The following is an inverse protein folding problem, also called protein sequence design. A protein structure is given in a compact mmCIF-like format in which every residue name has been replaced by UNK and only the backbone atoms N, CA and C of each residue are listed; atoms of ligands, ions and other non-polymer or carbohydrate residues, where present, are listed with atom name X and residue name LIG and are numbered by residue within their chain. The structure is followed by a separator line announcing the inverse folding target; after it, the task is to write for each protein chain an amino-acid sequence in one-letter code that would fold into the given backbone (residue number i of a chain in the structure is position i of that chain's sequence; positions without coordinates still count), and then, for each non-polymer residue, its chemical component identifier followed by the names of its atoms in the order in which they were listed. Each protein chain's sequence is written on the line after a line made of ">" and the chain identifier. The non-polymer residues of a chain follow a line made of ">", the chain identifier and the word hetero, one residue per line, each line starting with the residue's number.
data_IF_738446640545
#
_entry.id   IF_738446640545
#
_cell.length_a   1.000
_cell.length_b   1.000
_cell.length_c   1.000
_cell.angle_alpha   90.00
_cell.angle_beta   90.00
_cell.angle_gamma   90.00
#
_symmetry.space_group_name_H-M   'P 1'
#
loop_
_entity.id
_entity.type
_entity.pdbx_description
1 polymer ?
#
# COMPACT_ATOMS: atom_id res chain seq x y z
N UNK A 1 18.63 -0.18 -26.08
CA UNK A 1 18.66 -1.05 -24.76
C UNK A 1 17.23 -0.47 -24.28
N UNK A 2 16.76 -1.78 -24.17
CA UNK A 2 14.91 -2.22 -23.63
C UNK A 2 14.96 -2.11 -22.36
N UNK A 3 13.85 -1.67 -21.81
CA UNK A 3 13.39 -1.99 -20.47
C UNK A 3 11.89 -2.37 -19.71
N UNK A 4 11.67 -2.51 -18.52
CA UNK A 4 10.53 -3.50 -18.45
C UNK A 4 9.87 -2.28 -17.12
N UNK A 5 8.59 -2.48 -17.70
CA UNK A 5 7.64 -1.18 -16.81
C UNK A 5 6.84 -2.39 -15.87
N UNK A 6 7.24 -2.42 -14.74
CA UNK A 6 6.79 -2.91 -13.30
C UNK A 6 5.18 -2.58 -13.46
N UNK A 7 4.52 -1.58 -13.67
CA UNK A 7 2.97 -0.98 -13.50
C UNK A 7 1.91 -1.44 -14.40
N UNK A 8 2.89 -1.79 -15.72
CA UNK A 8 1.95 -2.06 -17.31
C UNK A 8 2.53 -3.57 -17.62
N UNK A 9 3.92 -4.28 -16.55
CA UNK A 9 4.70 -5.21 -17.39
C UNK A 9 4.48 -5.44 -18.50
N UNK A 10 5.40 -4.54 -19.33
CA UNK A 10 4.92 -4.33 -20.73
C UNK A 10 6.74 -3.98 -21.12
N UNK A 11 7.31 -4.10 -22.47
CA UNK A 11 8.48 -3.48 -22.88
C UNK A 11 9.10 -2.50 -23.58
N UNK A 12 9.47 -1.58 -22.79
CA UNK A 12 9.70 -0.39 -23.51
C UNK A 12 10.74 0.04 -24.68
N UNK A 13 10.52 0.41 -25.55
CA UNK A 13 11.90 0.75 -26.66
C UNK A 13 12.22 2.22 -26.03
N UNK A 14 13.52 2.21 -26.15
CA UNK A 14 14.36 3.46 -25.88
C UNK A 14 14.27 4.29 -26.72
N UNK A 15 13.65 4.75 -28.17
CA UNK A 15 13.61 5.46 -28.83
C UNK A 15 12.00 5.98 -28.65
N UNK A 16 11.47 5.87 -27.29
CA UNK A 16 10.17 6.77 -27.26
C UNK A 16 10.22 6.57 -25.95
N UNK A 17 10.69 6.09 -24.94
CA UNK A 17 10.70 6.33 -23.24
C UNK A 17 12.00 6.86 -22.88
N UNK A 18 12.14 7.61 -21.69
CA UNK A 18 13.21 7.86 -21.37
C UNK A 18 13.67 7.47 -19.59
N UNK A 19 14.56 7.16 -18.90
CA UNK A 19 15.13 6.64 -18.01
C UNK A 19 14.64 7.19 -17.06
N UNK A 20 13.95 6.65 -15.62
CA UNK A 20 13.42 6.92 -14.65
C UNK A 20 14.44 8.42 -13.59
N UNK A 21 15.64 8.46 -14.18
CA UNK A 21 16.53 9.44 -13.72
C UNK A 21 16.24 11.19 -14.68
N UNK A 22 15.34 11.05 -15.96
CA UNK A 22 15.42 11.74 -16.92
C UNK A 22 13.86 12.32 -16.13
N UNK A 23 14.17 13.58 -15.85
CA UNK A 23 13.08 14.61 -15.21
C UNK A 23 11.87 14.53 -16.33
N UNK A 24 11.48 13.92 -17.22
CA UNK A 24 10.48 13.60 -18.13
C UNK A 24 9.84 12.45 -18.49
N UNK A 25 8.39 12.90 -18.03
CA UNK A 25 8.14 11.79 -18.47
C UNK A 25 7.37 10.77 -19.63
N UNK A 26 7.17 9.49 -19.88
CA UNK A 26 7.18 8.54 -18.72
C UNK A 26 8.26 7.92 -18.62
N UNK A 27 8.67 7.74 -17.37
CA UNK A 27 9.46 6.87 -16.31
C UNK A 27 9.60 5.84 -16.36
N UNK A 28 10.62 5.17 -16.92
CA UNK A 28 11.03 3.52 -16.83
C UNK A 28 12.28 3.55 -16.08
N UNK A 29 12.97 2.20 -16.25
CA UNK A 29 14.26 1.84 -15.74
C UNK A 29 14.50 1.01 -16.82
N UNK A 30 15.81 1.20 -17.22
CA UNK A 30 16.79 0.77 -18.09
C UNK A 30 17.70 -0.69 -17.23
N UNK A 31 17.93 -1.72 -17.70
CA UNK A 31 18.94 -2.77 -17.11
C UNK A 31 20.41 -2.17 -16.58
N UNK A 32 20.79 -1.55 -17.45
CA UNK A 32 22.14 -0.85 -17.42
C UNK A 32 22.22 0.42 -15.90
N UNK A 33 20.74 1.06 -15.83
CA UNK A 33 20.40 2.14 -14.87
C UNK A 33 20.26 0.90 -13.36
N UNK A 34 19.36 0.14 -12.90
CA UNK A 34 19.35 -0.93 -12.76
C UNK A 34 20.77 -1.31 -12.08
N UNK A 35 21.27 -2.26 -12.85
CA UNK A 35 23.04 -2.27 -12.00
C UNK A 35 23.68 -1.72 -11.60
N UNK A 36 23.57 0.06 -12.04
CA UNK A 36 24.40 0.74 -11.82
C UNK A 36 24.10 1.33 -10.28
N UNK A 37 22.16 1.38 -9.71
CA UNK A 37 22.17 1.80 -8.81
C UNK A 37 21.73 0.56 -7.60
N UNK A 38 21.86 -0.57 -8.06
CA UNK A 38 21.45 -2.02 -7.46
C UNK A 38 22.23 -1.98 -5.96
N UNK A 39 23.93 -1.88 -6.48
CA UNK A 39 24.55 -2.03 -5.17
C UNK A 39 24.33 -0.86 -3.96
N UNK A 40 24.03 0.50 -4.93
CA UNK A 40 23.37 1.66 -3.66
C UNK A 40 22.25 1.59 -2.56
N UNK A 41 21.00 1.08 -3.40
CA UNK A 41 20.20 0.57 -3.72
C UNK A 41 20.10 -1.08 -1.67
N UNK A 42 20.71 -2.02 -2.48
CA UNK A 42 21.61 -2.83 -1.25
C UNK A 42 21.61 -2.42 -0.55
N UNK A 43 22.88 -0.95 -0.23
CA UNK A 43 23.71 -0.68 0.92
C UNK A 43 22.62 -0.12 2.20
N UNK A 44 21.79 0.89 1.25
CA UNK A 44 20.60 1.91 2.10
C UNK A 44 19.76 0.61 2.81
N UNK A 45 19.22 -0.43 1.96
CA UNK A 45 18.16 -1.46 2.65
C UNK A 45 18.80 -1.86 3.78
N UNK A 46 20.34 -2.56 3.94
CA UNK A 46 21.15 -2.89 5.13
C UNK A 46 21.65 -2.43 5.81
N UNK A 47 21.10 -0.67 6.05
CA UNK A 47 21.39 0.04 7.18
C UNK A 47 19.79 -0.09 7.56
N UNK A 48 18.64 0.29 6.75
CA UNK A 48 17.04 0.16 7.17
C UNK A 48 17.08 -1.19 8.39
N UNK A 49 17.39 -2.10 7.58
CA UNK A 49 17.69 -3.40 8.50
C UNK A 49 17.97 -3.48 10.29
N UNK A 50 19.27 -2.29 10.10
CA UNK A 50 19.60 -2.30 11.53
C UNK A 50 18.65 -1.38 12.53
N UNK A 51 17.76 -0.81 12.16
CA UNK A 51 16.60 -0.43 12.86
C UNK A 51 16.14 -1.48 13.32
N UNK A 52 15.62 -1.00 14.80
CA UNK A 52 14.28 -1.61 15.44
C UNK A 52 13.52 -2.06 14.40
N UNK A 53 12.95 -3.19 14.03
CA UNK A 53 11.73 -3.40 13.09
C UNK A 53 10.48 -3.00 14.02
N UNK A 54 9.89 -2.04 13.33
CA UNK A 54 8.34 -1.76 14.18
C UNK A 54 8.02 -2.97 14.12
N UNK A 55 6.73 -2.51 14.96
CA UNK A 55 5.75 -3.90 15.14
C UNK A 55 5.08 -4.00 14.34
N UNK A 56 4.98 -5.35 13.92
CA UNK A 56 3.91 -6.18 12.58
C UNK A 56 3.06 -6.63 13.07
N UNK A 57 1.85 -5.53 12.65
CA UNK A 57 0.44 -5.50 13.11
C UNK A 57 -0.08 -6.03 11.58
N UNK A 58 -1.15 -5.97 11.66
CA UNK A 58 -2.35 -6.42 10.77
C UNK A 58 -2.85 -5.01 10.05
N UNK A 59 -2.12 -4.61 8.75
CA UNK A 59 -2.51 -3.45 7.96
C UNK A 59 -3.34 -3.67 6.82
N UNK A 60 -4.32 -2.80 6.32
CA UNK A 60 -4.94 -3.04 5.04
C UNK A 60 -4.08 -2.11 4.05
N UNK A 61 -3.75 -2.89 3.08
CA UNK A 61 -3.27 -2.22 1.66
C UNK A 61 -4.36 -2.32 0.78
N UNK A 62 -4.44 -1.26 -0.25
CA UNK A 62 -5.03 -1.85 -1.56
C UNK A 62 -4.86 -0.61 -2.87
N UNK A 63 -5.28 -0.56 -3.35
CA UNK A 63 -5.94 0.62 -4.39
C UNK A 63 -6.88 1.14 -4.48
N UNK A 64 -7.61 1.99 -5.00
CA UNK A 64 -8.81 2.79 -5.50
C UNK A 64 -8.72 3.79 -6.32
N UNK A 65 -9.29 3.40 -7.51
CA UNK A 65 -9.52 4.64 -8.23
C UNK A 65 -10.64 5.82 -7.57
N UNK A 66 -10.54 7.05 -7.38
CA UNK A 66 -11.50 7.56 -6.67
C UNK A 66 -12.57 8.03 -7.88
N UNK A 67 -12.64 8.21 -9.39
CA UNK A 67 -13.56 8.46 -10.00
C UNK A 67 -14.52 7.35 -10.42
N UNK A 68 -13.92 5.83 -10.50
CA UNK A 68 -14.53 4.94 -11.31
C UNK A 68 -15.22 4.09 -9.92
N UNK A 69 -14.52 4.27 -8.25
CA UNK A 69 -15.01 3.41 -7.04
C UNK A 69 -14.31 2.42 -7.56
N UNK A 70 -13.73 1.83 -8.39
CA UNK A 70 -12.89 0.67 -8.81
C UNK A 70 -11.82 0.07 -7.61
N UNK A 71 -11.67 -0.84 -7.02
CA UNK A 71 -10.29 -1.10 -5.79
C UNK A 71 -10.28 -2.22 -5.79
N UNK A 72 -8.85 -2.71 -4.76
CA UNK A 72 -8.68 -3.65 -4.68
C UNK A 72 -7.78 -3.66 -2.86
N UNK A 73 -8.38 -4.29 -2.59
CA UNK A 73 -7.70 -4.46 -1.18
C UNK A 73 -7.43 -5.89 -0.75
N UNK A 74 -6.64 -5.72 0.50
CA UNK A 74 -6.43 -7.26 0.81
C UNK A 74 -5.47 -6.65 2.41
N UNK A 75 -5.33 -8.15 3.04
CA UNK A 75 -4.32 -7.45 4.54
C UNK A 75 -3.34 -8.52 4.06
N UNK A 76 -1.92 -7.24 4.85
CA UNK A 76 -0.67 -7.81 5.30
C UNK A 76 -0.44 -7.69 6.58
N UNK A 77 0.89 -8.29 6.94
CA UNK A 77 1.77 -8.12 7.99
C UNK A 77 2.65 -6.89 7.59
N UNK A 78 2.01 -5.48 8.18
CA UNK A 78 3.26 -4.52 8.23
C UNK A 78 3.27 -3.74 9.47
N UNK A 79 3.27 -2.40 9.02
CA UNK A 79 3.64 -1.81 10.08
C UNK A 79 3.17 -0.08 9.05
N UNK A 80 2.31 0.86 9.40
CA UNK A 80 1.90 1.73 8.69
C UNK A 80 2.19 3.20 10.25
N UNK A 81 3.23 4.32 10.06
CA UNK A 81 3.62 4.88 11.03
C UNK A 81 2.23 5.40 11.59
N UNK A 82 1.94 5.10 12.72
CA UNK A 82 0.62 6.33 13.57
C UNK A 82 0.62 7.48 13.05
N UNK A 83 -0.31 7.74 12.54
CA UNK A 83 -0.79 9.85 12.28
C UNK A 83 -1.71 9.61 13.29
N UNK A 84 -2.08 10.82 13.92
CA UNK A 84 -3.18 11.42 14.75
C UNK A 84 -4.41 11.16 13.72
N UNK A 85 -5.13 10.63 14.69
CA UNK A 85 -6.23 10.50 13.60
C UNK A 85 -7.24 11.68 13.38
N UNK A 86 -7.62 12.45 14.51
CA UNK A 86 -8.06 13.56 14.84
C UNK A 86 -7.69 14.58 13.43
N UNK A 87 -6.39 14.63 13.31
CA UNK A 87 -5.64 15.62 12.31
C UNK A 87 -5.32 15.21 10.85
N UNK A 88 -5.55 13.65 10.44
CA UNK A 88 -5.08 13.45 9.37
C UNK A 88 -6.61 13.34 8.73
N UNK A 89 -6.43 13.88 6.93
CA UNK A 89 -6.85 14.12 6.15
C UNK A 89 -7.64 12.92 5.53
N UNK A 90 -7.01 11.71 6.25
CA UNK A 90 -7.51 10.44 5.08
C UNK A 90 -7.61 9.55 6.79
N UNK A 91 -8.98 8.82 7.01
CA UNK A 91 -9.25 8.20 7.99
C UNK A 91 -9.96 6.52 6.89
N UNK A 92 -9.65 5.42 7.73
CA UNK A 92 -10.42 4.44 8.09
C UNK A 92 -10.66 3.86 8.95
N UNK A 93 -12.02 3.94 8.68
CA UNK A 93 -13.40 2.77 9.70
C UNK A 93 -13.66 1.94 9.49
N UNK A 94 -13.77 1.11 10.35
CA UNK A 94 -14.72 -0.10 10.57
C UNK A 94 -16.09 0.21 10.99
N UNK A 95 -16.58 -0.20 10.22
CA UNK A 95 -18.29 -0.14 10.03
C UNK A 95 -19.22 -1.59 10.09
N UNK A 96 -19.93 -1.34 11.55
CA UNK A 96 -21.06 -2.17 11.32
C UNK A 96 -22.56 -1.73 11.27
N UNK A 97 -23.24 -2.02 10.22
CA UNK A 97 -24.25 -1.26 9.76
C UNK A 97 -23.80 0.52 9.45
N UNK A 98 -24.63 0.97 10.35
CA UNK A 98 -24.18 2.65 10.56
C UNK A 98 -23.25 3.16 11.64
N UNK A 99 -22.49 1.94 12.33
CA UNK A 99 -22.57 1.91 13.78
C UNK A 99 -20.64 1.82 13.42
N UNK A 100 -19.75 3.23 13.68
CA UNK A 100 -18.19 3.26 13.60
C UNK A 100 -17.43 2.15 14.76
N UNK A 101 -17.29 0.99 14.86
CA UNK A 101 -16.73 0.18 15.37
C UNK A 101 -14.91 0.62 16.01
N UNK A 102 -14.63 1.07 15.11
CA UNK A 102 -12.78 1.62 15.08
C UNK A 102 -12.85 2.90 14.16
N UNK A 103 -11.61 3.92 14.33
CA UNK A 103 -11.28 4.86 12.97
C UNK A 103 -10.01 5.06 13.66
N UNK A 104 -8.77 4.91 12.30
CA UNK A 104 -7.70 5.16 12.37
C UNK A 104 -7.55 6.21 11.09
N UNK A 105 -6.15 6.66 11.26
CA UNK A 105 -5.33 7.73 10.06
C UNK A 105 -4.65 5.94 8.90
N UNK A 106 -5.43 6.88 7.55
CA UNK A 106 -5.09 6.43 6.66
C UNK A 106 -4.17 6.84 5.99
N UNK A 107 -2.90 5.99 5.45
CA UNK A 107 -1.76 7.17 4.49
C UNK A 107 -2.50 6.53 3.01
N UNK A 108 -2.59 7.89 2.53
CA UNK A 108 -3.10 7.43 0.82
C UNK A 108 -2.35 8.63 0.14
N UNK A 109 -1.57 7.52 -0.61
CA UNK A 109 -0.37 7.96 -1.77
C UNK A 109 -1.27 8.37 -3.23
N UNK A 110 -1.65 9.33 -3.69
CA UNK A 110 -1.78 9.78 -5.38
C UNK A 110 -0.79 8.82 -6.11
N UNK A 111 -1.07 8.28 -7.06
CA UNK A 111 -0.18 7.76 -8.05
C UNK A 111 0.15 8.99 -9.20
N UNK A 112 1.43 9.04 -9.65
CA UNK A 112 1.98 10.28 -10.75
C UNK A 112 1.07 10.01 -12.01
N UNK A 113 0.08 8.89 -12.06
CA UNK A 113 -0.39 8.95 -13.81
C UNK A 113 -1.73 7.95 -13.23
N UNK A 114 -2.83 8.79 -13.69
CA UNK A 114 -4.33 8.18 -13.72
C UNK A 114 -4.69 8.70 -12.24
N UNK A 115 -5.91 8.34 -11.82
CA UNK A 115 -6.47 8.98 -10.72
C UNK A 115 -6.27 7.69 -9.44
N UNK A 116 -5.52 6.63 -9.49
CA UNK A 116 -5.50 5.86 -8.59
C UNK A 116 -4.13 6.45 -7.72
N UNK A 117 -5.23 6.08 -6.16
CA UNK A 117 -4.32 6.36 -4.98
C UNK A 117 -3.87 4.62 -4.39
N UNK A 118 -2.97 4.90 -4.03
CA UNK A 118 -2.82 3.18 -2.97
C UNK A 118 -2.72 4.04 -0.74
N UNK A 119 -3.48 2.99 -0.83
CA UNK A 119 -4.16 3.15 0.52
C UNK A 119 -4.03 2.08 1.48
N UNK A 120 -2.83 2.74 2.44
CA UNK A 120 -2.38 1.97 3.95
C UNK A 120 -2.92 1.98 4.70
N UNK A 121 -3.57 1.19 6.08
CA UNK A 121 -3.88 2.15 7.41
C UNK A 121 -3.68 0.55 8.37
N UNK A 122 -3.23 1.14 9.21
CA UNK A 122 -3.25 0.14 10.90
C UNK A 122 -4.95 -0.56 11.01
N UNK A 123 -4.42 -1.46 10.67
CA UNK A 123 -5.53 -2.67 11.63
C UNK A 123 -6.05 -2.99 12.92
N UNK A 124 -7.09 -2.48 13.92
CA UNK A 124 -7.17 -2.99 15.13
C UNK A 124 -7.43 -4.88 15.48
N UNK A 125 -7.81 -4.86 16.47
CA UNK A 125 -7.51 -6.43 16.47
C UNK A 125 -8.52 -7.36 15.64
N UNK A 126 -8.59 -8.31 15.54
CA UNK A 126 -9.27 -9.27 14.46
C UNK A 126 -10.45 -9.43 14.96
N UNK A 127 -11.07 -9.63 16.60
CA UNK A 127 -11.89 -9.75 16.54
C UNK A 127 -13.25 -8.36 16.34
N UNK A 128 -12.22 -7.35 15.96
CA UNK A 128 -12.93 -6.27 15.65
C UNK A 128 -13.36 -5.89 14.36
N UNK A 129 -12.15 -6.65 13.10
CA UNK A 129 -12.40 -6.37 11.91
C UNK A 129 -13.20 -7.87 11.85
N UNK A 130 -13.47 -8.92 12.63
CA UNK A 130 -14.80 -9.92 12.13
C UNK A 130 -15.99 -9.33 12.38
N UNK A 131 -15.85 -8.38 13.48
CA UNK A 131 -17.56 -7.90 13.61
C UNK A 131 -17.92 -7.12 12.82
N UNK A 132 -16.86 -6.05 11.64
CA UNK A 132 -17.21 -5.04 10.92
C UNK A 132 -18.06 -5.90 9.65
N UNK A 133 -18.93 -5.20 8.78
CA UNK A 133 -19.77 -5.31 7.65
C UNK A 133 -18.62 -4.63 6.53
N UNK A 134 -18.24 -3.66 6.59
CA UNK A 134 -17.26 -2.72 5.86
C UNK A 134 -16.54 -1.96 6.62
N UNK A 135 -15.31 -1.32 5.78
CA UNK A 135 -14.56 -0.33 5.65
C UNK A 135 -14.73 1.67 5.09
N UNK A 136 -14.96 1.95 5.87
CA UNK A 136 -14.99 3.26 5.05
C UNK A 136 -14.05 4.34 5.12
N UNK A 137 -13.27 4.78 3.97
CA UNK A 137 -11.92 5.27 3.51
C UNK A 137 -12.80 6.57 3.46
N UNK A 138 -12.81 7.57 4.27
CA UNK A 138 -12.79 8.83 4.56
C UNK A 138 -11.42 10.25 4.09
N UNK A 139 -12.22 10.02 3.24
CA UNK A 139 -11.30 11.66 2.35
C UNK A 139 -12.00 12.94 2.26
N UNK A 140 -11.28 13.85 2.32
CA UNK A 140 -12.00 15.20 1.99
C UNK A 140 -13.45 15.57 0.92
N UNK A 141 -12.62 14.64 -0.03
CA UNK A 141 -13.81 14.81 -1.18
C UNK A 141 -14.57 13.55 -1.15
N UNK A 142 -14.57 12.67 -0.98
CA UNK A 142 -15.21 11.47 -0.89
C UNK A 142 -15.00 10.45 0.16
N UNK A 143 -16.23 9.98 0.26
CA UNK A 143 -15.95 8.44 1.21
C UNK A 143 -16.19 6.81 0.17
N UNK A 144 -15.34 6.33 0.21
CA UNK A 144 -15.42 5.08 -0.61
C UNK A 144 -15.63 3.88 0.74
N UNK A 145 -16.70 3.10 0.55
CA UNK A 145 -17.40 2.11 1.17
C UNK A 145 -16.86 0.60 0.33
N UNK A 146 -16.04 0.05 1.33
CA UNK A 146 -15.71 -1.30 0.64
C UNK A 146 -16.33 -2.53 1.58
N UNK A 147 -17.19 -3.33 1.04
CA UNK A 147 -17.76 -4.56 1.56
C UNK A 147 -16.32 -5.60 2.48
N UNK A 148 -16.64 -5.63 3.45
CA UNK A 148 -15.50 -6.60 3.67
C UNK A 148 -15.45 -7.62 3.23
N UNK A 149 -16.16 -8.41 2.15
CA UNK A 149 -16.09 -9.72 1.64
C UNK A 149 -15.33 -9.38 0.37
N UNK A 150 -15.01 -8.47 0.07
CA UNK A 150 -14.19 -7.68 -1.54
C UNK A 150 -13.10 -7.20 -0.76
N UNK A 151 -12.44 -7.23 0.74
CA UNK A 151 -11.28 -7.53 1.24
C UNK A 151 -10.65 -9.04 1.16
N UNK A 152 -9.29 -9.24 0.38
CA UNK A 152 -9.03 -11.04 0.81
C UNK A 152 -7.95 -10.09 2.29
N UNK A 153 -8.37 -10.89 2.91
CA UNK A 153 -7.48 -11.55 4.38
C UNK A 153 -6.49 -12.47 4.57
N UNK A 154 -5.25 -12.34 3.96
CA UNK A 154 -4.35 -13.24 4.23
C UNK A 154 -3.97 -13.43 5.49
N UNK A 155 -4.70 -14.37 6.34
CA UNK A 155 -4.66 -14.63 7.76
C UNK A 155 -3.17 -15.89 7.61
N UNK A 156 -3.17 -16.23 6.69
CA UNK A 156 -2.24 -17.87 6.21
C UNK A 156 -0.99 -17.44 6.80
N UNK A 157 -0.17 -16.82 7.02
CA UNK A 157 1.01 -16.32 7.69
C UNK A 157 1.15 -16.51 8.98
N UNK A 158 0.24 -17.14 9.54
CA UNK A 158 0.00 -17.65 11.27
C UNK A 158 0.63 -18.54 11.68
N UNK A 159 0.90 -19.47 10.93
CA UNK A 159 1.57 -21.36 11.24
C UNK A 159 2.97 -20.98 10.94
N UNK A 160 3.82 -20.01 10.89
CA UNK A 160 5.35 -20.45 10.63
C UNK A 160 6.07 -20.23 12.20
N UNK A 161 5.82 -20.97 13.36
CA UNK A 161 6.59 -21.16 14.22
C UNK A 161 8.10 -21.14 13.85
N UNK A 162 8.89 -20.17 14.73
CA UNK A 162 10.28 -20.99 14.54
C UNK A 162 10.81 -22.36 14.68
N UNK A 163 10.76 -23.57 14.00
CA UNK A 163 10.67 -24.49 14.66
C UNK A 163 12.43 -24.37 15.38
N UNK A 164 12.60 -24.55 16.44
CA UNK A 164 13.87 -24.54 17.50
C UNK A 164 15.05 -25.48 16.41
N UNK A 165 16.51 -24.29 16.72
CA UNK A 165 17.50 -25.30 16.90
C UNK A 165 18.32 -23.80 17.86
#
# INVERSE_FOLDING_TARGET
>A
MWGFGVRDFSIHNPSNHTDYMSYCNPTWVSDWQWNATFKRIQALTEWDALKVAPPQTTILVGTLNPETGESNFWTERGFVEPQDTAGSPHTLALVAGDIDLHSTAADVDAWSEGPWVTVRANLPAEAMIAGSDAFELRMPERTARIARERVRFDLAASMRTPAGE
#
